data_IF_445964604032
#
_entry.id   IF_445964604032
#
_cell.length_a   1.000
_cell.length_b   1.000
_cell.length_c   1.000
_cell.angle_alpha   90.00
_cell.angle_beta   90.00
_cell.angle_gamma   90.00
#
_symmetry.space_group_name_H-M   'P 1'
#
loop_
_entity.id
_entity.type
_entity.pdbx_description
1 polymer ?
#
# COMPACT_ATOMS: atom_id res chain seq x y z
N UNK A 1 -7.98 -6.96 3.83
CA UNK A 1 -7.13 -7.86 4.28
C UNK A 1 -7.20 -7.67 5.43
N UNK A 2 -7.11 -8.75 6.20
CA UNK A 2 -7.02 -9.25 7.86
C UNK A 2 -5.41 -9.33 8.02
N UNK A 3 -4.85 -8.81 9.31
CA UNK A 3 -3.63 -9.70 9.32
C UNK A 3 -3.48 -10.84 9.81
N UNK A 4 -2.10 -11.17 9.75
CA UNK A 4 -2.05 -12.59 9.72
C UNK A 4 -2.07 -13.26 10.86
N UNK A 5 -1.93 -14.31 11.61
CA UNK A 5 -1.66 -15.05 13.11
C UNK A 5 -0.04 -13.98 13.50
N UNK A 6 0.82 -14.74 12.48
CA UNK A 6 1.98 -13.95 13.12
C UNK A 6 2.03 -12.39 13.21
N UNK A 7 1.50 -12.09 12.30
CA UNK A 7 1.60 -10.30 12.54
C UNK A 7 0.57 -10.00 13.55
N UNK A 8 -0.24 -10.29 14.05
CA UNK A 8 -1.24 -10.09 15.33
C UNK A 8 -0.41 -10.67 16.56
N UNK A 9 0.82 -11.74 16.57
CA UNK A 9 1.64 -11.84 17.41
C UNK A 9 2.69 -10.87 17.63
N UNK A 10 3.43 -10.50 16.50
CA UNK A 10 4.14 -9.27 16.40
C UNK A 10 3.47 -8.35 17.28
N UNK A 11 2.63 -7.77 17.18
CA UNK A 11 2.01 -6.55 17.76
C UNK A 11 1.67 -6.92 19.07
N UNK A 12 1.04 -7.81 19.32
CA UNK A 12 1.20 -8.18 20.78
C UNK A 12 2.69 -8.07 21.80
N UNK A 13 3.55 -8.77 21.16
CA UNK A 13 5.16 -8.72 21.33
C UNK A 13 5.24 -7.36 21.87
N UNK A 14 5.47 -6.06 21.02
CA UNK A 14 5.75 -5.04 20.55
C UNK A 14 4.52 -3.64 21.82
N UNK A 15 3.49 -4.32 21.85
CA UNK A 15 2.78 -3.60 22.76
C UNK A 15 3.02 -3.99 24.04
N UNK A 16 3.48 -5.07 24.38
CA UNK A 16 4.12 -5.80 25.72
C UNK A 16 5.68 -5.09 26.25
N UNK A 17 6.90 -5.17 24.67
CA UNK A 17 8.15 -4.89 25.48
C UNK A 17 8.19 -4.05 24.80
N UNK A 18 8.05 -2.98 24.36
CA UNK A 18 7.92 -1.78 23.41
C UNK A 18 9.26 -1.25 24.44
N UNK A 19 10.26 -0.12 23.65
CA UNK A 19 10.72 -0.67 22.27
C UNK A 19 11.64 -2.45 22.30
N UNK A 20 11.33 -2.56 21.02
CA UNK A 20 12.07 -4.53 20.95
C UNK A 20 12.57 -4.49 19.66
N UNK A 21 13.35 -4.59 19.31
CA UNK A 21 14.61 -5.17 18.25
C UNK A 21 13.68 -6.23 17.36
N UNK A 22 13.84 -6.02 16.25
CA UNK A 22 13.49 -7.21 15.05
C UNK A 22 13.92 -8.42 15.69
N UNK A 23 15.66 -8.55 15.92
CA UNK A 23 16.32 -10.27 16.79
C UNK A 23 15.55 -10.54 17.96
N UNK A 24 14.69 -9.58 18.96
CA UNK A 24 14.22 -10.18 19.92
C UNK A 24 12.85 -10.71 19.06
N UNK A 25 12.19 -10.27 18.03
CA UNK A 25 11.04 -10.61 18.13
C UNK A 25 11.28 -12.04 17.62
N UNK A 26 12.01 -12.21 16.37
CA UNK A 26 12.71 -13.16 16.10
C UNK A 26 12.97 -14.44 17.10
N UNK A 27 13.79 -13.78 18.19
CA UNK A 27 14.05 -15.31 19.05
C UNK A 27 12.81 -15.26 19.45
N UNK A 28 11.65 -14.58 19.86
CA UNK A 28 10.48 -15.02 20.61
C UNK A 28 9.49 -15.89 20.00
N UNK A 29 9.31 -15.54 18.58
CA UNK A 29 8.79 -16.51 17.63
C UNK A 29 9.51 -17.59 17.30
N UNK A 30 10.81 -17.49 16.99
CA UNK A 30 11.54 -18.50 17.04
C UNK A 30 10.90 -18.96 15.23
N UNK A 31 11.20 -17.18 14.35
CA UNK A 31 10.95 -17.34 13.30
C UNK A 31 12.21 -16.88 12.49
N UNK A 32 12.84 -16.90 11.43
CA UNK A 32 14.67 -16.29 10.67
C UNK A 32 13.96 -15.03 10.58
N UNK A 33 14.92 -13.98 10.50
CA UNK A 33 14.92 -12.35 10.53
C UNK A 33 14.16 -12.19 9.00
N UNK A 34 14.76 -12.99 8.15
CA UNK A 34 14.46 -12.49 6.52
C UNK A 34 12.78 -13.04 6.43
N UNK A 35 12.04 -14.14 7.21
CA UNK A 35 10.26 -14.10 7.27
C UNK A 35 10.06 -13.28 7.88
N UNK A 36 10.77 -12.44 9.17
CA UNK A 36 9.99 -11.43 9.43
C UNK A 36 9.94 -10.47 8.85
N UNK A 37 10.63 -9.57 7.94
CA UNK A 37 11.04 -8.35 7.51
C UNK A 37 10.35 -8.68 6.78
N UNK A 38 9.17 -8.94 5.84
CA UNK A 38 8.11 -8.70 5.16
C UNK A 38 7.41 -8.19 5.96
N UNK A 39 6.40 -9.30 7.12
CA UNK A 39 5.70 -8.47 8.35
C UNK A 39 6.04 -7.19 8.68
N UNK A 40 7.18 -7.14 9.61
CA UNK A 40 7.89 -5.89 9.98
C UNK A 40 7.36 -5.24 8.95
N UNK A 41 8.31 -4.95 7.65
CA UNK A 41 7.64 -3.74 6.35
C UNK A 41 6.35 -3.41 6.69
N UNK A 42 5.33 -4.62 6.56
CA UNK A 42 3.96 -4.35 6.45
C UNK A 42 3.50 -3.89 7.40
N UNK A 43 3.72 -4.00 8.62
CA UNK A 43 2.89 -3.39 9.70
C UNK A 43 3.71 -1.89 10.04
N UNK A 44 4.90 -1.64 9.69
CA UNK A 44 5.61 -0.11 9.70
C UNK A 44 4.98 0.59 8.32
N UNK A 45 4.84 0.22 7.36
CA UNK A 45 4.08 1.03 5.86
C UNK A 45 2.74 0.83 6.94
N UNK A 46 1.45 0.79 6.57
CA UNK A 46 0.19 0.30 7.56
C UNK A 46 -0.21 1.34 8.68
N UNK A 47 1.44 1.70 9.39
CA UNK A 47 1.64 2.58 10.81
C UNK A 47 1.14 1.76 12.45
N UNK A 48 1.37 0.92 12.42
CA UNK A 48 0.94 0.01 13.68
C UNK A 48 1.93 0.06 13.64
N UNK A 49 2.70 -0.51 13.54
CA UNK A 49 4.25 -0.45 14.29
C UNK A 49 5.25 1.15 13.67
N UNK A 50 6.11 1.34 14.89
CA UNK A 50 6.81 2.74 14.15
C UNK A 50 8.39 2.01 14.29
N UNK A 51 9.17 2.08 13.32
CA UNK A 51 11.09 1.60 13.65
C UNK A 51 11.28 3.22 14.37
N UNK A 52 12.51 2.67 14.69
CA UNK A 52 13.51 3.91 15.34
C UNK A 52 14.83 3.10 15.00
N UNK A 53 15.97 3.63 14.17
CA UNK A 53 17.04 3.47 13.75
C UNK A 53 17.64 2.88 15.58
N UNK A 54 18.31 2.14 15.57
CA UNK A 54 18.77 1.55 17.17
C UNK A 54 18.42 1.43 18.25
N UNK A 55 16.92 2.01 18.12
CA UNK A 55 16.00 1.98 19.53
C UNK A 55 15.50 0.71 19.00
N UNK A 56 14.31 0.39 17.58
CA UNK A 56 13.59 -1.19 17.90
C UNK A 56 11.94 -0.30 17.32
N UNK A 57 11.41 -1.52 17.36
CA UNK A 57 9.85 -1.16 17.34
C UNK A 57 8.73 -0.45 18.74
N UNK A 58 8.19 0.36 18.09
CA UNK A 58 7.23 0.51 19.15
C UNK A 58 5.77 0.42 18.67
N UNK A 59 5.04 0.28 19.42
CA UNK A 59 3.47 0.54 18.82
C UNK A 59 3.23 1.87 18.79
N UNK A 60 2.22 2.17 17.58
CA UNK A 60 1.48 3.14 17.15
C UNK A 60 0.35 3.25 16.24
N UNK A 61 -0.22 2.06 17.14
CA UNK A 61 -1.44 1.65 15.79
C UNK A 61 -2.61 2.42 16.73
N UNK A 62 -2.77 3.15 17.55
CA UNK A 62 -3.67 4.15 18.27
C UNK A 62 -4.24 5.30 18.07
N UNK A 63 -3.00 5.16 17.07
CA UNK A 63 -3.32 6.98 16.06
C UNK A 63 -4.50 6.98 15.26
N UNK A 64 -5.07 7.92 15.32
CA UNK A 64 -6.56 8.21 14.38
C UNK A 64 -6.07 8.18 12.65
N UNK A 65 -4.91 8.92 12.16
CA UNK A 65 -4.57 8.74 11.46
C UNK A 65 -3.69 7.13 10.98
N UNK A 66 -3.28 6.51 11.96
CA UNK A 66 -3.14 5.30 11.20
C UNK A 66 -4.31 3.80 11.21
N UNK A 67 -5.34 4.62 11.97
CA UNK A 67 -6.79 3.61 11.76
C UNK A 67 -6.74 3.84 10.66
N UNK A 68 -7.03 4.91 10.13
CA UNK A 68 -7.87 5.40 8.68
C UNK A 68 -6.99 4.71 7.48
N UNK A 69 -5.18 4.70 7.49
CA UNK A 69 -4.32 4.25 7.16
C UNK A 69 -4.89 2.72 6.70
N UNK A 70 -4.84 1.89 8.08
CA UNK A 70 -5.14 0.80 7.88
C UNK A 70 -6.96 0.15 7.33
N UNK A 71 -7.86 1.50 7.39
CA UNK A 71 -8.70 0.96 6.58
C UNK A 71 -8.94 1.30 5.53
N UNK A 72 -7.81 1.57 4.78
CA UNK A 72 -7.56 2.34 3.64
C UNK A 72 -7.17 0.74 2.98
N UNK A 73 -5.92 0.38 3.78
CA UNK A 73 -5.40 -1.02 3.09
C UNK A 73 -6.43 -1.91 3.21
N UNK A 74 -7.60 -1.73 3.76
CA UNK A 74 -7.97 -3.18 3.81
C UNK A 74 -9.23 -3.18 2.25
N UNK A 75 -9.03 -1.91 1.90
CA UNK A 75 -10.35 -2.19 0.67
C UNK A 75 -9.29 -2.63 -0.62
N UNK A 76 -10.75 -3.36 -1.00
CA UNK A 76 -10.17 -3.09 -2.66
C UNK A 76 -9.80 -2.51 -3.90
N UNK A 77 -8.83 -2.59 -4.39
CA UNK A 77 -8.44 -1.88 -5.85
C UNK A 77 -10.10 -1.18 -6.67
N UNK A 78 -10.99 -1.82 -6.57
CA UNK A 78 -12.10 -1.64 -7.50
C UNK A 78 -12.80 -0.39 -6.37
N UNK A 79 -12.77 -0.71 -5.24
CA UNK A 79 -13.10 0.33 -3.93
C UNK A 79 -12.66 1.95 -4.68
N UNK A 80 -11.48 1.99 -4.73
CA UNK A 80 -10.52 3.16 -4.42
C UNK A 80 -10.46 3.22 -5.78
N UNK A 81 -10.08 2.40 -6.89
CA UNK A 81 -10.61 2.95 -8.28
C UNK A 81 -11.39 4.10 -8.80
N UNK A 82 -10.86 5.12 -9.92
CA UNK A 82 -11.55 5.90 -10.45
C UNK A 82 -11.47 5.25 -12.12
N UNK A 83 -12.62 5.63 -12.66
CA UNK A 83 -12.73 5.13 -14.14
C UNK A 83 -11.87 5.86 -15.13
N UNK A 84 -11.06 4.73 -15.83
CA UNK A 84 -10.39 5.14 -16.84
C UNK A 84 -10.82 6.44 -17.90
N UNK A 85 -9.66 7.14 -18.47
CA UNK A 85 -10.14 8.16 -19.25
C UNK A 85 -9.30 7.65 -20.56
N UNK A 86 -10.35 7.01 -21.82
CA UNK A 86 -10.09 6.29 -22.82
C UNK A 86 -9.85 7.25 -24.23
N UNK A 87 -8.75 6.58 -24.68
CA UNK A 87 -8.69 7.04 -26.08
C UNK A 87 -8.41 6.73 -27.16
N UNK A 88 -8.83 6.79 -28.32
CA UNK A 88 -8.90 5.89 -29.55
C UNK A 88 -7.08 5.64 -30.14
N UNK A 89 -6.34 5.02 -30.27
CA UNK A 89 -5.09 5.06 -30.97
C UNK A 89 -4.70 5.74 -32.20
N UNK A 90 -6.12 5.12 -32.92
CA UNK A 90 -6.35 6.76 -34.56
C UNK A 90 -6.42 8.06 -34.04
N UNK A 91 -6.63 8.54 -32.67
CA UNK A 91 -7.09 9.70 -32.57
C UNK A 91 -5.92 10.65 -32.63
N UNK A 92 -6.24 11.86 -32.74
CA UNK A 92 -5.09 12.80 -33.08
C UNK A 92 -4.46 13.42 -32.21
N UNK A 93 -3.18 13.44 -31.59
CA UNK A 93 -2.56 14.12 -30.39
C UNK A 93 -3.89 15.10 -30.04
N UNK A 94 -3.79 16.31 -30.53
CA UNK A 94 -4.25 17.48 -30.20
C UNK A 94 -5.81 17.48 -29.41
N UNK A 95 -7.03 16.07 -30.11
CA UNK A 95 -7.97 15.87 -29.54
C UNK A 95 -7.62 15.18 -28.16
N UNK A 96 -6.47 14.01 -28.14
CA UNK A 96 -6.20 13.75 -26.57
C UNK A 96 -5.59 14.24 -26.02
N UNK A 97 -4.95 15.55 -25.83
CA UNK A 97 -4.77 16.65 -25.33
C UNK A 97 -5.82 17.35 -24.83
N UNK A 98 -6.35 18.20 -25.49
CA UNK A 98 -7.87 18.55 -25.23
C UNK A 98 -9.02 17.26 -24.16
N UNK A 99 -8.71 15.99 -24.63
CA UNK A 99 -9.22 15.21 -23.63
C UNK A 99 -8.92 15.42 -21.83
N UNK A 100 -7.61 15.31 -22.11
CA UNK A 100 -6.97 15.15 -20.88
C UNK A 100 -7.41 16.51 -19.82
N UNK A 101 -7.57 17.78 -20.66
CA UNK A 101 -8.18 19.03 -19.87
C UNK A 101 -9.85 18.63 -19.84
N UNK A 102 -9.87 18.20 -20.52
CA UNK A 102 -11.92 18.29 -20.35
C UNK A 102 -12.03 17.37 -19.13
N UNK A 103 -11.29 16.49 -18.58
CA UNK A 103 -11.94 15.63 -17.84
C UNK A 103 -10.31 15.37 -16.85
N UNK A 104 -10.10 16.09 -16.55
CA UNK A 104 -8.82 16.68 -15.28
C UNK A 104 -8.21 15.45 -15.49
N UNK A 105 -7.60 14.70 -16.51
CA UNK A 105 -6.87 13.30 -16.47
C UNK A 105 -5.52 13.62 -16.33
N UNK A 106 -4.47 13.33 -15.68
CA UNK A 106 -3.07 12.74 -16.07
C UNK A 106 -2.56 11.97 -16.73
N UNK A 107 -3.77 10.96 -16.92
CA UNK A 107 -2.92 9.78 -17.91
C UNK A 107 -4.55 9.50 -18.60
N UNK A 108 -4.22 8.91 -20.17
CA UNK A 108 -5.21 8.53 -20.75
C UNK A 108 -4.16 7.20 -21.49
N UNK A 109 -5.76 5.97 -20.94
CA UNK A 109 -5.51 4.96 -21.62
C UNK A 109 -5.88 4.38 -23.21
N UNK A 110 -5.26 4.09 -24.01
CA UNK A 110 -4.80 4.27 -25.87
C UNK A 110 -4.88 2.87 -25.68
N UNK A 111 -6.64 2.53 -26.34
CA UNK A 111 -6.95 1.29 -26.36
C UNK A 111 -7.44 1.22 -28.02
N UNK A 112 -7.12 0.01 -28.77
CA UNK A 112 -7.72 -0.57 -30.00
C UNK A 112 -9.34 -0.51 -30.35
N UNK A 113 -9.60 -0.81 -31.41
CA UNK A 113 -11.20 -1.30 -31.62
C UNK A 113 -12.09 -1.65 -30.84
N UNK A 114 -10.95 -3.10 -30.30
CA UNK A 114 -11.57 -4.40 -29.41
C UNK A 114 -11.57 -3.97 -28.19
N UNK A 115 -10.89 -2.58 -27.88
CA UNK A 115 -11.08 -1.83 -26.59
C UNK A 115 -10.22 -2.98 -25.79
N UNK A 116 -8.98 -3.50 -26.41
CA UNK A 116 -7.85 -3.72 -25.51
C UNK A 116 -6.80 -2.54 -25.54
N UNK A 117 -6.19 -2.51 -24.30
CA UNK A 117 -5.28 -1.73 -23.78
C UNK A 117 -3.54 -1.97 -24.66
N UNK A 118 -3.47 -0.67 -25.49
CA UNK A 118 -2.27 -0.55 -26.28
C UNK A 118 -1.05 0.07 -25.30
N UNK A 119 -1.48 0.88 -24.69
CA UNK A 119 -0.36 2.17 -23.99
C UNK A 119 -1.23 2.84 -23.29
N UNK A 120 -0.16 4.16 -22.72
CA UNK A 120 -0.64 5.31 -21.74
C UNK A 120 -0.21 6.42 -22.53
N UNK A 121 -0.82 7.40 -22.33
CA UNK A 121 -0.13 8.69 -22.72
C UNK A 121 -0.15 9.86 -21.49
N UNK A 122 0.91 10.41 -20.82
CA UNK A 122 0.73 11.32 -19.87
C UNK A 122 1.09 12.21 -20.04
#
# INVERSE_FOLDING_TARGET
MKLTKRQKEIVEIVKKDQPVSGEKISELLDVSRATLRSDLSFLTLVGILKASPKVGYTYAGSDLETLFFFDTFQKKVEDVMTSPVLVAHDSFIQDAIITLFMYDADVLYVIDEKKQLLGILS
#
